data_IF_820199510227
#
_entry.id   IF_820199510227
#
_cell.length_a   1.000
_cell.length_b   1.000
_cell.length_c   1.000
_cell.angle_alpha   90.00
_cell.angle_beta   90.00
_cell.angle_gamma   90.00
#
_symmetry.space_group_name_H-M   'P 1'
#
loop_
_entity.id
_entity.type
_entity.pdbx_description
1 polymer ?
#
# COMPACT_ATOMS: atom_id res chain seq x y z
N UNK A 1 8.71 -24.15 61.85
CA UNK A 1 8.45 -25.23 60.60
C UNK A 1 8.21 -24.62 59.75
N UNK A 2 8.40 -23.46 59.35
CA UNK A 2 7.59 -22.89 58.27
C UNK A 2 6.61 -23.54 57.03
N UNK A 3 5.77 -23.65 56.43
CA UNK A 3 4.79 -23.79 55.51
C UNK A 3 5.31 -23.21 54.29
N UNK A 4 5.66 -23.66 53.22
CA UNK A 4 5.19 -23.03 51.77
C UNK A 4 4.73 -24.45 51.03
N UNK A 5 3.26 -24.02 50.22
CA UNK A 5 2.57 -23.95 49.63
C UNK A 5 3.10 -23.83 48.16
N UNK A 6 2.87 -25.54 47.57
CA UNK A 6 2.79 -25.65 46.11
C UNK A 6 1.85 -24.75 45.14
N UNK A 7 1.91 -23.73 44.36
CA UNK A 7 1.29 -23.38 43.48
C UNK A 7 0.69 -23.86 42.50
N UNK A 8 -0.41 -24.82 42.02
CA UNK A 8 -0.62 -25.55 40.63
C UNK A 8 -1.27 -24.07 40.38
N UNK A 9 -0.59 -23.57 39.12
CA UNK A 9 -1.19 -22.77 38.35
C UNK A 9 -2.77 -23.36 37.55
N UNK A 10 -3.49 -23.79 37.83
CA UNK A 10 -4.57 -23.74 36.93
C UNK A 10 -4.35 -23.59 35.56
N UNK A 11 -3.79 -24.65 34.32
CA UNK A 11 -4.38 -24.37 33.35
C UNK A 11 -5.66 -24.03 32.91
N UNK A 12 -6.08 -23.27 32.51
CA UNK A 12 -7.42 -22.35 32.16
C UNK A 12 -7.33 -22.94 30.75
N UNK A 13 -7.95 -24.10 30.26
CA UNK A 13 -8.25 -24.51 28.91
C UNK A 13 -9.45 -23.51 28.06
N UNK A 14 -8.92 -22.88 27.59
CA UNK A 14 -10.01 -21.94 26.59
C UNK A 14 -10.45 -22.75 25.45
N UNK A 15 -11.49 -23.47 25.74
CA UNK A 15 -11.91 -24.37 24.26
C UNK A 15 -12.68 -23.61 23.39
N UNK A 16 -12.31 -23.98 22.21
CA UNK A 16 -12.43 -23.58 20.53
C UNK A 16 -14.25 -23.21 20.48
N UNK A 17 -14.33 -21.68 20.76
CA UNK A 17 -15.29 -21.12 20.03
C UNK A 17 -14.96 -19.66 20.13
N UNK A 18 -14.99 -19.69 18.23
CA UNK A 18 -15.64 -18.38 17.61
C UNK A 18 -15.26 -18.17 16.34
N UNK A 19 -16.64 -18.80 15.73
CA UNK A 19 -17.00 -18.35 14.53
C UNK A 19 -16.72 -17.00 14.19
N UNK A 20 -15.75 -16.66 13.46
CA UNK A 20 -15.69 -15.73 12.77
C UNK A 20 -15.78 -14.75 11.40
N UNK A 21 -16.53 -14.96 10.95
CA UNK A 21 -17.22 -14.44 9.74
C UNK A 21 -16.29 -13.30 8.99
N UNK A 22 -15.37 -12.81 9.77
CA UNK A 22 -14.50 -11.79 8.64
C UNK A 22 -13.86 -12.24 7.59
N UNK A 23 -14.10 -12.13 6.22
CA UNK A 23 -13.24 -12.04 5.15
C UNK A 23 -11.81 -11.51 5.40
N UNK A 24 -11.15 -12.67 5.26
CA UNK A 24 -9.65 -12.56 4.51
C UNK A 24 -10.21 -11.51 3.08
N UNK A 25 -10.29 -10.09 3.47
CA UNK A 25 -10.68 -9.28 1.80
C UNK A 25 -9.47 -9.77 1.11
N UNK A 26 -8.96 -11.09 0.71
CA UNK A 26 -7.88 -11.65 -0.29
C UNK A 26 -8.29 -10.18 -1.62
N UNK A 27 -6.99 -9.90 -2.01
CA UNK A 27 -6.83 -8.85 -3.27
C UNK A 27 -7.69 -9.64 -4.43
N UNK A 28 -9.07 -9.41 -5.27
CA UNK A 28 -8.70 -10.02 -5.82
C UNK A 28 -8.18 -10.61 -6.89
N UNK A 29 -7.97 -11.45 -7.86
CA UNK A 29 -7.15 -12.73 -8.79
C UNK A 29 -7.40 -11.65 -9.91
N UNK A 30 -6.40 -10.65 -10.79
CA UNK A 30 -6.30 -10.19 -11.64
C UNK A 30 -7.17 -10.89 -12.88
N UNK A 31 -8.15 -10.37 -13.50
CA UNK A 31 -8.91 -11.50 -14.25
C UNK A 31 -8.37 -10.62 -15.60
N UNK A 32 -7.78 -11.54 -16.61
CA UNK A 32 -7.11 -11.09 -17.66
C UNK A 32 -8.43 -10.73 -18.52
N UNK A 33 -7.44 -9.49 -19.20
CA UNK A 33 -8.36 -8.31 -19.86
C UNK A 33 -8.77 -9.35 -20.78
N UNK A 34 -10.40 -9.17 -21.40
CA UNK A 34 -10.81 -9.67 -22.65
C UNK A 34 -11.49 -8.40 -23.26
N UNK A 35 -10.81 -8.39 -24.77
CA UNK A 35 -11.08 -6.78 -25.45
C UNK A 35 -11.68 -5.40 -24.43
N UNK A 36 -11.12 -4.92 -24.01
CA UNK A 36 -11.31 -4.30 -22.93
C UNK A 36 -10.60 -2.57 -24.58
N UNK A 37 -11.69 -1.78 -24.37
CA UNK A 37 -11.34 -0.57 -25.21
C UNK A 37 -10.31 0.68 -24.54
N UNK A 38 -9.24 0.65 -24.95
CA UNK A 38 -8.74 1.42 -23.41
C UNK A 38 -9.23 2.88 -23.66
N UNK A 39 -10.21 3.42 -24.50
CA UNK A 39 -10.84 4.69 -24.22
C UNK A 39 -12.07 4.68 -23.42
N UNK A 40 -12.70 3.65 -22.91
CA UNK A 40 -13.43 3.53 -21.89
C UNK A 40 -13.11 3.00 -20.90
N UNK A 41 -11.81 2.92 -20.42
CA UNK A 41 -11.23 2.73 -19.06
C UNK A 41 -10.85 4.25 -18.53
N UNK A 42 -11.09 3.96 -17.01
CA UNK A 42 -10.43 4.97 -16.25
C UNK A 42 -9.25 5.13 -16.06
N UNK A 43 -9.09 6.48 -16.53
CA UNK A 43 -7.27 7.27 -16.58
C UNK A 43 -7.35 7.58 -15.33
N UNK A 44 -5.92 7.03 -14.54
CA UNK A 44 -5.35 7.51 -13.14
C UNK A 44 -4.68 7.95 -13.36
N UNK A 45 -3.92 9.08 -12.35
CA UNK A 45 -2.66 10.14 -12.56
C UNK A 45 -2.68 9.75 -11.21
N UNK A 46 -0.98 10.27 -10.81
CA UNK A 46 -0.61 10.22 -9.74
C UNK A 46 0.13 11.54 -9.79
N UNK A 47 0.06 12.63 -8.23
CA UNK A 47 0.42 13.87 -8.43
C UNK A 47 1.34 13.72 -7.00
N UNK A 48 3.01 13.69 -7.30
CA UNK A 48 3.66 14.02 -5.63
C UNK A 48 3.55 15.42 -5.44
N UNK A 49 3.00 15.44 -4.49
CA UNK A 49 3.50 16.35 -3.14
C UNK A 49 4.79 17.17 -2.59
N UNK A 50 5.08 18.29 -3.16
CA UNK A 50 6.38 18.65 -2.59
C UNK A 50 6.45 18.71 -1.12
N UNK A 51 7.56 17.81 -0.87
CA UNK A 51 8.29 17.44 0.46
C UNK A 51 9.67 18.27 0.58
N UNK A 52 10.11 18.90 1.73
CA UNK A 52 10.85 19.90 1.72
C UNK A 52 12.77 18.88 1.81
N UNK A 53 12.63 17.57 2.24
CA UNK A 53 13.86 17.16 1.94
C UNK A 53 13.19 15.85 0.99
N UNK A 54 13.88 16.17 -0.47
CA UNK A 54 13.19 14.71 -1.31
C UNK A 54 14.25 13.34 -0.73
N UNK A 55 15.49 13.64 0.21
CA UNK A 55 16.28 12.38 0.45
C UNK A 55 14.83 11.73 1.63
N UNK A 56 14.19 12.01 2.20
CA UNK A 56 12.87 11.39 3.32
C UNK A 56 11.92 10.82 2.44
N UNK A 57 11.88 11.14 0.72
CA UNK A 57 10.95 10.46 0.28
C UNK A 57 11.07 9.17 0.29
N UNK A 58 9.61 8.33 0.81
CA UNK A 58 9.69 7.18 0.57
C UNK A 58 9.16 6.57 -0.70
N UNK A 59 8.57 7.85 -1.85
CA UNK A 59 8.37 7.30 -2.92
C UNK A 59 9.57 7.45 -4.02
N UNK A 60 10.13 7.07 -4.84
CA UNK A 60 10.85 6.92 -6.31
C UNK A 60 10.10 7.52 -7.55
N UNK A 61 10.02 8.48 -8.34
CA UNK A 61 9.97 8.08 -9.75
C UNK A 61 10.87 7.33 -10.35
N UNK A 62 9.99 6.30 -11.50
CA UNK A 62 11.03 5.61 -12.20
C UNK A 62 11.12 6.20 -13.44
N UNK A 63 9.79 6.22 -14.21
CA UNK A 63 9.24 6.96 -15.43
C UNK A 63 8.00 7.67 -15.34
N UNK A 64 8.01 8.44 -16.54
CA UNK A 64 6.21 9.52 -16.29
C UNK A 64 5.26 8.66 -15.86
N UNK A 65 5.27 7.02 -15.95
CA UNK A 65 4.25 6.60 -16.01
C UNK A 65 4.33 5.59 -14.29
N UNK A 66 5.57 5.57 -13.94
CA UNK A 66 5.96 4.61 -13.18
C UNK A 66 6.38 5.30 -11.80
N UNK A 67 6.26 4.52 -10.62
CA UNK A 67 6.90 5.24 -9.38
C UNK A 67 7.11 3.44 -8.49
N UNK A 68 8.09 3.41 -7.86
CA UNK A 68 8.87 2.93 -6.92
C UNK A 68 7.96 2.98 -5.14
N UNK A 69 7.54 2.49 -3.95
CA UNK A 69 7.67 2.87 -3.30
C UNK A 69 8.39 1.32 -2.06
N UNK A 70 8.89 2.17 -1.20
CA UNK A 70 9.99 1.67 -0.33
C UNK A 70 9.06 1.96 1.38
N UNK A 71 8.80 0.72 1.63
CA UNK A 71 8.28 0.39 2.94
C UNK A 71 9.34 1.18 3.97
N UNK A 72 9.01 2.39 4.71
CA UNK A 72 9.90 2.47 6.03
C UNK A 72 10.24 1.83 7.16
N UNK A 73 11.86 1.70 7.65
CA UNK A 73 12.43 1.11 8.36
C UNK A 73 11.57 0.24 9.59
N UNK A 74 11.38 1.58 10.11
CA UNK A 74 10.38 1.29 11.35
C UNK A 74 9.00 0.44 10.67
N UNK A 75 8.65 0.29 9.92
CA UNK A 75 7.00 0.03 9.77
C UNK A 75 7.47 -1.69 9.69
N UNK A 76 5.85 -1.82 10.69
CA UNK A 76 5.61 -3.50 10.63
C UNK A 76 5.25 -4.01 8.90
N UNK A 77 5.42 -3.57 7.65
CA UNK A 77 5.97 -4.14 6.45
C UNK A 77 7.35 -4.21 6.30
N UNK A 78 8.04 -3.49 6.87
CA UNK A 78 9.73 -3.78 6.48
C UNK A 78 9.96 -5.04 7.84
N UNK A 79 9.43 -4.79 9.02
CA UNK A 79 9.85 -5.50 9.89
C UNK A 79 9.16 -7.43 9.60
N UNK A 80 8.15 -7.71 8.73
CA UNK A 80 7.54 -8.53 8.80
C UNK A 80 8.01 -9.20 7.20
N UNK A 81 9.07 -8.41 6.69
CA UNK A 81 10.03 -9.09 5.37
C UNK A 81 9.10 -8.90 3.84
N UNK A 82 8.14 -7.56 4.08
CA UNK A 82 7.60 -7.18 2.91
C UNK A 82 8.42 -6.40 3.15
N UNK A 83 10.27 -6.20 2.41
CA UNK A 83 10.68 -5.34 2.53
C UNK A 83 11.14 -5.35 0.78
N UNK A 84 10.70 -5.72 -0.07
CA UNK A 84 10.80 -5.09 -1.44
C UNK A 84 10.09 -4.30 -1.73
N UNK A 85 10.64 -3.14 -2.62
CA UNK A 85 10.41 -2.29 -3.18
C UNK A 85 8.95 -2.47 -4.27
N UNK A 86 8.02 -1.56 -3.64
CA UNK A 86 6.46 -2.19 -4.72
C UNK A 86 6.52 -0.94 -5.60
N UNK A 87 5.97 -1.35 -7.04
CA UNK A 87 5.67 -0.53 -8.23
C UNK A 87 4.49 -0.61 -8.28
N UNK A 88 4.13 0.54 -9.23
CA UNK A 88 3.07 0.87 -9.48
C UNK A 88 2.79 1.74 -10.80
N UNK A 89 1.72 1.43 -11.37
CA UNK A 89 1.74 2.21 -12.70
C UNK A 89 0.27 3.10 -13.14
N UNK A 90 0.97 3.79 -13.51
CA UNK A 90 -0.75 5.12 -14.11
C UNK A 90 -0.78 5.68 -15.24
N UNK A 91 -1.34 6.20 -15.71
CA UNK A 91 -1.69 6.74 -17.36
C UNK A 91 -0.36 7.87 -17.22
N UNK A 92 -0.25 8.70 -15.86
CA UNK A 92 1.05 9.91 -15.96
C UNK A 92 1.11 10.05 -14.33
N UNK A 93 2.77 10.62 -14.52
CA UNK A 93 2.79 10.57 -12.52
C UNK A 93 3.55 12.01 -13.05
N UNK A 94 3.06 12.91 -12.09
CA UNK A 94 3.23 14.33 -12.07
C UNK A 94 4.53 14.45 -10.50
N UNK A 95 5.77 14.55 -11.35
CA UNK A 95 6.61 15.41 -10.33
C UNK A 95 6.24 16.37 -9.15
N UNK A 96 7.14 16.40 -8.02
CA UNK A 96 6.85 17.70 -7.41
C UNK A 96 6.62 19.19 -8.08
N UNK A 97 7.68 19.07 -8.95
CA UNK A 97 7.74 20.55 -9.58
C UNK A 97 7.01 20.95 -10.50
N UNK A 98 5.67 19.59 -10.77
CA UNK A 98 4.94 19.94 -11.81
C UNK A 98 3.78 21.22 -11.72
N UNK A 99 3.75 22.18 -12.28
CA UNK A 99 2.59 23.13 -12.45
C UNK A 99 1.16 22.81 -12.45
N UNK A 100 0.71 23.53 -11.92
CA UNK A 100 -0.97 23.31 -11.90
C UNK A 100 -1.76 23.32 -13.01
N UNK A 101 -1.08 24.15 -14.13
CA UNK A 101 -1.26 24.22 -15.46
C UNK A 101 -0.89 23.33 -16.15
N UNK A 102 0.32 22.48 -16.27
CA UNK A 102 0.35 21.18 -16.85
C UNK A 102 -0.62 20.09 -16.22
N UNK A 103 -0.76 20.04 -14.93
CA UNK A 103 -1.87 19.02 -14.69
C UNK A 103 -3.27 19.21 -15.35
N UNK A 104 -3.55 20.34 -15.36
CA UNK A 104 -4.52 21.31 -16.32
C UNK A 104 -5.28 20.62 -17.69
N UNK A 105 -3.70 20.73 -18.38
CA UNK A 105 -3.73 20.76 -19.68
C UNK A 105 -4.06 18.93 -20.24
N UNK A 106 -3.34 18.49 -19.14
CA UNK A 106 -3.15 16.68 -19.32
C UNK A 106 -3.67 16.12 -18.92
N UNK A 107 -4.93 16.14 -17.79
CA UNK A 107 -6.45 16.26 -17.39
C UNK A 107 -7.31 16.45 -17.93
N UNK A 108 -7.50 17.63 -17.41
CA UNK A 108 -8.92 18.21 -17.63
C UNK A 108 -9.44 18.88 -18.86
N UNK A 109 -8.22 19.67 -19.74
CA UNK A 109 -8.86 20.02 -20.89
C UNK A 109 -8.87 18.52 -22.21
N UNK A 110 -8.33 17.36 -21.89
CA UNK A 110 -8.93 17.06 -22.81
C UNK A 110 -10.01 15.90 -22.05
N UNK A 111 -10.97 16.00 -20.87
CA UNK A 111 -12.15 15.73 -20.25
C UNK A 111 -13.30 16.05 -21.27
#
# INVERSE_FOLDING_TARGET
IYRKAKNQQKRLSFSNFKNSIYNTIKTPKKKQAQNINPEELIKTYLRIRPIEDSDKSYCKILNEKEIEILAPEDSNAYKNGKQGPEQYIFQKVFSQNATQEQIYENIALPM
#
